data_IF_669723575734
#
_entry.id   IF_669723575734
#
_cell.length_a   1.000
_cell.length_b   1.000
_cell.length_c   1.000
_cell.angle_alpha   90.00
_cell.angle_beta   90.00
_cell.angle_gamma   90.00
#
_symmetry.space_group_name_H-M   'P 1'
#
loop_
_entity.id
_entity.type
_entity.pdbx_description
1 polymer ?
#
# COMPACT_ATOMS: atom_id res chain seq x y z
N UNK A 1 50.77 -46.44 15.78
CA UNK A 1 51.13 -45.36 14.53
C UNK A 1 49.64 -45.57 13.39
N UNK A 2 49.89 -46.59 12.55
CA UNK A 2 49.03 -46.56 11.38
C UNK A 2 47.76 -46.38 12.01
N UNK A 3 47.35 -47.26 12.75
CA UNK A 3 45.95 -46.79 13.17
C UNK A 3 45.36 -45.54 14.26
N UNK A 4 46.47 -44.94 14.55
CA UNK A 4 46.34 -43.65 15.79
C UNK A 4 46.30 -42.89 14.12
N UNK A 5 47.03 -43.04 13.22
CA UNK A 5 46.79 -41.64 12.15
C UNK A 5 45.29 -41.91 11.35
N UNK A 6 44.78 -43.00 11.24
CA UNK A 6 43.75 -42.95 11.15
C UNK A 6 42.55 -42.08 11.49
N UNK A 7 42.13 -42.94 13.42
CA UNK A 7 41.51 -42.27 13.95
C UNK A 7 41.55 -40.52 13.82
N UNK A 8 42.77 -39.94 13.78
CA UNK A 8 42.76 -38.61 13.90
C UNK A 8 42.41 -37.78 12.48
N UNK A 9 43.10 -38.81 11.13
CA UNK A 9 41.98 -38.31 10.15
C UNK A 9 40.45 -38.13 10.07
N UNK A 10 40.20 -39.20 10.60
CA UNK A 10 38.71 -39.51 10.85
C UNK A 10 37.92 -38.68 11.68
N UNK A 11 38.25 -38.05 12.78
CA UNK A 11 38.11 -36.90 13.57
C UNK A 11 37.98 -35.43 13.14
N UNK A 12 39.60 -35.26 12.39
CA UNK A 12 39.52 -34.52 11.59
C UNK A 12 38.20 -33.86 10.51
N UNK A 13 37.69 -35.20 9.80
CA UNK A 13 36.97 -35.14 9.21
C UNK A 13 35.41 -34.65 9.37
N UNK A 14 35.06 -35.09 11.09
CA UNK A 14 33.94 -34.53 11.55
C UNK A 14 33.57 -33.56 12.14
N UNK A 15 34.77 -32.76 11.55
CA UNK A 15 34.59 -30.99 12.06
C UNK A 15 33.91 -30.18 10.60
N UNK A 16 33.56 -30.71 9.91
CA UNK A 16 33.11 -30.06 8.51
C UNK A 16 31.99 -30.08 8.41
N UNK A 17 31.59 -29.19 9.42
CA UNK A 17 30.14 -28.88 9.24
C UNK A 17 29.80 -28.08 8.18
N UNK A 18 28.95 -28.56 7.29
CA UNK A 18 28.44 -28.43 6.23
C UNK A 18 27.26 -27.03 6.87
N UNK A 19 27.72 -25.80 6.23
CA UNK A 19 27.01 -24.89 6.74
C UNK A 19 25.90 -25.11 5.76
N UNK A 20 24.64 -25.51 6.13
CA UNK A 20 23.18 -25.54 5.40
C UNK A 20 23.10 -24.23 5.64
N UNK A 21 22.84 -23.35 4.03
CA UNK A 21 22.98 -22.26 4.02
C UNK A 21 21.35 -21.57 4.96
N UNK A 22 21.90 -20.37 5.81
CA UNK A 22 20.83 -19.37 6.20
C UNK A 22 20.19 -19.21 5.13
N UNK A 23 18.80 -19.20 4.79
CA UNK A 23 18.00 -18.68 3.51
C UNK A 23 18.21 -19.39 2.33
N UNK A 24 16.77 -19.17 1.99
CA UNK A 24 16.43 -19.92 0.43
C UNK A 24 16.32 -18.80 -0.27
N UNK A 25 17.52 -18.94 -1.48
CA UNK A 25 17.54 -18.16 -2.87
C UNK A 25 17.28 -18.97 -3.47
N UNK A 26 15.98 -18.35 -4.80
CA UNK A 26 15.81 -19.17 -5.96
C UNK A 26 16.29 -17.98 -7.10
N UNK A 27 17.43 -18.46 -7.77
CA UNK A 27 18.48 -17.58 -8.85
C UNK A 27 18.15 -18.45 -9.78
N UNK A 28 18.56 -17.69 -11.10
CA UNK A 28 18.55 -18.43 -12.30
C UNK A 28 20.27 -17.74 -12.72
N UNK A 29 21.02 -17.00 -11.65
CA UNK A 29 22.33 -17.00 -12.05
C UNK A 29 23.60 -17.12 -10.45
N UNK A 30 24.53 -18.32 -10.90
CA UNK A 30 25.23 -18.94 -10.06
C UNK A 30 25.91 -18.12 -8.76
N UNK A 31 25.74 -16.59 -8.61
CA UNK A 31 26.52 -15.76 -8.56
C UNK A 31 26.38 -15.04 -7.00
N UNK A 32 24.90 -14.80 -6.93
CA UNK A 32 24.18 -13.68 -5.95
C UNK A 32 24.18 -14.52 -4.60
N UNK A 33 25.03 -14.11 -3.24
CA UNK A 33 24.33 -15.25 -1.89
C UNK A 33 23.02 -14.16 -1.64
N UNK A 34 21.83 -14.60 -0.86
CA UNK A 34 20.36 -14.05 -1.17
C UNK A 34 20.79 -12.78 0.08
N UNK A 35 19.99 -12.00 -0.17
CA UNK A 35 20.27 -10.72 0.63
C UNK A 35 20.31 -10.93 2.07
N UNK A 36 21.16 -10.47 3.74
CA UNK A 36 21.21 -11.23 4.57
C UNK A 36 20.19 -10.77 5.50
N UNK A 37 18.95 -10.27 5.10
CA UNK A 37 17.70 -9.74 5.90
C UNK A 37 16.97 -9.92 5.19
N UNK A 38 16.65 -11.43 3.99
CA UNK A 38 15.67 -11.81 3.31
C UNK A 38 15.74 -13.21 3.79
N UNK A 39 14.44 -14.01 4.17
CA UNK A 39 13.75 -15.47 4.36
C UNK A 39 14.20 -15.96 2.85
N UNK A 40 13.66 -15.55 1.92
CA UNK A 40 13.16 -15.63 0.16
C UNK A 40 13.75 -14.53 -0.38
N UNK A 41 14.84 -15.27 -0.76
CA UNK A 41 15.68 -13.68 -2.24
C UNK A 41 15.19 -14.37 -3.60
N UNK A 42 14.68 -13.88 -4.53
CA UNK A 42 14.15 -14.56 -6.08
C UNK A 42 14.91 -13.56 -6.79
N UNK A 43 15.87 -13.84 -7.89
CA UNK A 43 16.61 -13.20 -8.44
C UNK A 43 16.75 -13.83 -9.72
N UNK A 44 16.43 -12.79 -10.74
CA UNK A 44 16.22 -13.21 -12.01
C UNK A 44 16.28 -12.05 -12.89
N UNK A 45 16.49 -11.73 -14.18
CA UNK A 45 16.52 -10.40 -15.18
C UNK A 45 15.78 -10.85 -16.43
N UNK A 46 15.11 -12.18 -16.29
CA UNK A 46 14.08 -12.37 -17.68
C UNK A 46 12.77 -13.11 -17.18
N UNK A 47 13.09 -13.61 -15.99
CA UNK A 47 11.50 -14.31 -15.27
C UNK A 47 11.26 -13.81 -13.81
N UNK A 48 9.48 -13.83 -13.90
CA UNK A 48 9.24 -13.46 -12.64
C UNK A 48 8.97 -14.46 -11.41
N UNK A 49 7.95 -14.29 -10.30
CA UNK A 49 6.80 -14.97 -9.30
C UNK A 49 5.68 -14.89 -9.89
N UNK A 50 5.09 -16.13 -10.23
CA UNK A 50 3.70 -16.56 -10.34
C UNK A 50 3.08 -16.65 -8.45
N UNK A 51 2.21 -15.89 -7.97
CA UNK A 51 1.90 -16.25 -6.94
C UNK A 51 0.38 -17.06 -7.09
N UNK A 52 0.27 -17.88 -6.05
CA UNK A 52 -1.09 -18.91 -5.63
C UNK A 52 -2.30 -18.17 -6.62
N UNK A 53 -2.71 -18.09 -7.55
CA UNK A 53 -3.91 -18.07 -8.57
C UNK A 53 -5.03 -18.97 -7.54
N UNK A 54 -6.02 -17.95 -7.26
CA UNK A 54 -7.52 -18.54 -6.08
C UNK A 54 -8.59 -17.59 -7.05
N UNK A 55 -9.61 -18.44 -7.03
CA UNK A 55 -10.70 -17.97 -7.21
C UNK A 55 -11.66 -17.33 -6.27
N UNK A 56 -11.68 -16.75 -5.57
CA UNK A 56 -12.31 -16.01 -4.59
C UNK A 56 -13.85 -15.33 -4.90
N UNK A 57 -14.81 -15.71 -4.52
CA UNK A 57 -15.52 -15.62 -4.86
C UNK A 57 -16.60 -14.54 -4.15
N UNK A 58 -15.98 -14.62 -2.63
CA UNK A 58 -16.56 -13.84 -1.76
C UNK A 58 -15.26 -13.27 -1.20
N UNK A 59 -15.19 -12.23 -0.91
CA UNK A 59 -14.27 -11.05 -0.50
C UNK A 59 -14.03 -11.05 0.99
N UNK A 60 -15.35 -11.53 1.62
CA UNK A 60 -15.70 -11.43 3.15
C UNK A 60 -15.63 -12.55 3.83
N UNK A 61 -15.12 -13.88 3.38
CA UNK A 61 -14.80 -15.12 3.99
C UNK A 61 -13.02 -15.41 3.79
N UNK A 62 -12.95 -16.11 3.94
CA UNK A 62 -11.93 -16.94 3.95
C UNK A 62 -11.95 -18.15 2.84
N UNK A 63 -13.14 -18.08 2.57
CA UNK A 63 -12.85 -19.49 1.13
C UNK A 63 -12.43 -18.54 -0.15
N UNK A 64 -11.82 -19.27 -1.38
CA UNK A 64 -11.55 -20.68 -1.13
C UNK A 64 -10.43 -21.55 0.02
N UNK A 65 -9.41 -20.60 1.05
CA UNK A 65 -8.40 -21.02 1.20
C UNK A 65 -8.80 -21.06 2.71
N UNK A 66 -8.96 -22.44 3.12
CA UNK A 66 -9.21 -23.32 4.47
C UNK A 66 -8.24 -22.64 5.43
N UNK A 67 -8.71 -21.66 6.43
CA UNK A 67 -7.92 -20.72 7.58
C UNK A 67 -6.48 -19.99 7.00
N UNK A 68 -6.73 -19.40 6.15
CA UNK A 68 -5.35 -18.55 5.57
C UNK A 68 -4.90 -17.39 6.85
N UNK A 69 -3.34 -17.84 6.48
CA UNK A 69 -2.76 -16.70 7.85
C UNK A 69 -2.80 -15.21 7.21
N UNK A 70 -2.79 -14.44 8.46
CA UNK A 70 -2.54 -12.98 7.99
C UNK A 70 -1.71 -12.78 6.99
N UNK A 71 -1.77 -11.66 6.82
CA UNK A 71 -0.77 -11.47 5.05
C UNK A 71 -0.29 -12.23 3.83
N UNK A 72 -1.07 -13.36 4.11
CA UNK A 72 -1.14 -14.78 3.49
C UNK A 72 -1.34 -13.77 1.76
N UNK A 73 -0.56 -14.16 0.53
CA UNK A 73 -1.02 -13.38 -0.70
C UNK A 73 -1.55 -13.87 -1.77
N UNK A 74 -2.40 -13.68 -2.65
CA UNK A 74 -2.51 -14.86 -3.71
C UNK A 74 -3.23 -13.77 -5.37
N UNK A 75 -3.73 -14.45 -6.21
CA UNK A 75 -4.08 -13.57 -7.09
C UNK A 75 -5.08 -14.10 -7.66
N UNK A 76 -6.15 -13.35 -7.04
CA UNK A 76 -8.37 -13.58 -7.21
C UNK A 76 -7.58 -13.34 -8.92
N UNK A 77 -8.14 -14.26 -9.16
CA UNK A 77 -8.70 -15.10 -10.61
C UNK A 77 -10.04 -14.81 -11.07
N UNK A 78 -11.40 -14.33 -10.41
CA UNK A 78 -12.59 -14.23 -10.11
C UNK A 78 -12.63 -12.75 -10.73
N UNK A 79 -13.10 -12.72 -12.52
CA UNK A 79 -13.84 -11.49 -12.67
C UNK A 79 -15.00 -10.36 -12.25
N UNK A 80 -15.65 -11.35 -11.25
CA UNK A 80 -16.87 -10.28 -10.48
C UNK A 80 -16.32 -9.77 -9.71
N UNK A 81 -15.11 -10.33 -8.73
CA UNK A 81 -14.94 -9.95 -7.56
C UNK A 81 -13.66 -9.09 -7.83
N UNK A 82 -13.26 -8.92 -8.97
CA UNK A 82 -12.00 -8.10 -9.30
C UNK A 82 -10.84 -8.71 -9.72
N UNK A 83 -10.15 -8.93 -10.79
CA UNK A 83 -8.95 -9.83 -10.79
C UNK A 83 -7.82 -8.96 -10.11
N UNK A 84 -7.06 -9.48 -9.57
CA UNK A 84 -5.73 -8.71 -9.28
C UNK A 84 -5.68 -9.38 -7.72
N UNK A 85 -3.87 -8.49 -7.31
CA UNK A 85 -3.46 -9.24 -6.01
C UNK A 85 -4.22 -8.94 -5.07
N UNK A 86 -4.15 -9.89 -3.79
CA UNK A 86 -5.31 -10.13 -2.71
C UNK A 86 -4.29 -10.31 -1.68
N UNK A 87 -4.68 -9.96 -0.14
CA UNK A 87 -3.82 -10.65 0.78
C UNK A 87 -5.37 -10.72 1.64
N UNK A 88 -4.94 -11.56 2.46
CA UNK A 88 -5.70 -12.32 3.99
C UNK A 88 -5.32 -10.80 4.68
N UNK A 89 -6.25 -10.09 5.16
CA UNK A 89 -6.25 -9.14 6.25
C UNK A 89 -5.87 -10.12 7.85
N UNK A 90 -6.85 -11.05 7.79
CA UNK A 90 -7.25 -11.46 9.22
C UNK A 90 -9.05 -11.68 9.06
N UNK A 91 -9.76 -11.23 8.42
CA UNK A 91 -11.52 -11.26 8.24
C UNK A 91 -11.76 -11.14 7.03
N UNK A 92 -11.13 -10.42 5.65
CA UNK A 92 -11.50 -10.45 4.44
C UNK A 92 -10.05 -10.53 4.03
N UNK A 93 -10.52 -10.57 2.10
CA UNK A 93 -9.29 -10.33 0.97
C UNK A 93 -9.66 -9.24 0.83
N UNK A 94 -8.20 -8.53 1.10
CA UNK A 94 -8.29 -7.23 0.86
C UNK A 94 -7.15 -7.05 -0.41
N UNK A 95 -7.55 -5.69 -2.07
CA UNK A 95 -6.72 -6.00 -2.74
C UNK A 95 -5.40 -4.92 -2.82
N UNK A 96 -4.24 -5.48 -2.96
CA UNK A 96 -2.97 -4.72 -3.15
C UNK A 96 -2.71 -3.80 -4.49
N UNK A 97 -4.15 -3.13 -5.45
CA UNK A 97 -3.85 -2.70 -6.24
C UNK A 97 -4.69 -1.35 -5.48
N UNK A 98 -4.45 -0.52 -5.94
CA UNK A 98 -4.92 0.98 -5.85
C UNK A 98 -5.82 1.29 -6.80
N UNK A 99 -6.31 2.62 -6.35
CA UNK A 99 -7.64 3.41 -7.25
C UNK A 99 -7.46 3.57 -8.69
N UNK A 100 -8.03 2.61 -9.61
CA UNK A 100 -7.81 2.96 -10.94
C UNK A 100 -8.34 4.61 -11.98
N UNK A 101 -8.96 5.27 -10.50
CA UNK A 101 -9.86 6.88 -10.74
C UNK A 101 -8.42 7.90 -10.74
N UNK A 102 -8.85 9.13 -10.67
CA UNK A 102 -7.91 10.27 -10.16
C UNK A 102 -7.45 10.11 -8.56
N UNK A 103 -7.98 9.45 -7.75
CA UNK A 103 -8.07 9.19 -6.65
C UNK A 103 -7.33 8.08 -6.17
N UNK A 104 -6.26 7.28 -7.21
CA UNK A 104 -5.19 6.77 -6.51
C UNK A 104 -4.07 7.89 -6.23
N UNK A 105 -4.31 8.80 -6.42
CA UNK A 105 -2.99 9.81 -6.09
C UNK A 105 -3.51 10.10 -4.19
N UNK A 106 -2.33 10.18 -3.57
CA UNK A 106 -1.92 10.11 -1.82
C UNK A 106 -2.21 12.07 -1.50
N UNK A 107 -2.63 12.60 -2.57
CA UNK A 107 -2.91 14.43 -2.27
C UNK A 107 -4.34 14.26 -2.68
N UNK A 108 -5.03 13.71 -2.88
CA UNK A 108 -6.53 14.07 -3.09
C UNK A 108 -7.03 13.78 -1.06
N UNK A 109 -7.49 14.97 -0.76
CA UNK A 109 -8.25 14.76 0.86
C UNK A 109 -9.81 14.71 0.67
N UNK A 110 -10.66 13.71 1.42
CA UNK A 110 -11.83 13.64 1.09
C UNK A 110 -12.62 13.97 2.95
N UNK A 111 -13.28 15.84 2.93
CA UNK A 111 -13.31 15.68 4.56
C UNK A 111 -14.77 15.57 4.24
N UNK A 112 -15.14 14.63 5.53
CA UNK A 112 -16.76 14.36 5.47
C UNK A 112 -16.76 15.39 6.67
N UNK A 113 -18.35 15.54 7.06
CA UNK A 113 -18.96 16.44 7.91
C UNK A 113 -20.97 16.89 7.70
N UNK A 114 -21.36 16.92 8.74
CA UNK A 114 -22.39 17.08 8.79
C UNK A 114 -22.88 18.65 8.74
N UNK A 115 -23.70 19.06 7.66
CA UNK A 115 -24.57 20.26 7.70
C UNK A 115 -25.71 20.55 7.61
N UNK A 116 -26.81 20.81 8.81
CA UNK A 116 -28.27 20.42 8.65
C UNK A 116 -28.65 19.36 8.71
N UNK A 117 -28.05 18.60 9.62
CA UNK A 117 -28.13 16.68 9.86
C UNK A 117 -28.42 16.28 7.96
N UNK A 118 -27.70 16.74 7.38
CA UNK A 118 -27.34 16.08 6.48
C UNK A 118 -25.65 15.81 6.28
N UNK A 119 -25.98 14.35 6.18
CA UNK A 119 -24.19 14.07 5.44
C UNK A 119 -23.42 15.00 4.23
N UNK A 120 -21.99 15.28 4.30
CA UNK A 120 -21.73 16.51 3.41
C UNK A 120 -20.16 16.10 3.27
N UNK A 121 -19.40 16.49 1.69
CA UNK A 121 -18.35 15.78 1.53
C UNK A 121 -17.51 16.87 0.47
N UNK A 122 -16.67 17.27 1.22
CA UNK A 122 -15.76 18.42 0.75
C UNK A 122 -14.38 17.55 -0.40
N UNK A 123 -13.91 17.99 -1.55
CA UNK A 123 -12.87 16.98 -2.46
C UNK A 123 -12.22 18.71 -2.64
N UNK A 124 -10.79 17.73 -1.60
CA UNK A 124 -9.66 18.70 -2.19
C UNK A 124 -8.80 18.05 -3.45
N UNK A 125 -8.31 18.89 -4.37
CA UNK A 125 -7.53 18.15 -5.47
C UNK A 125 -6.44 18.86 -5.25
N UNK A 126 -5.39 18.99 -4.42
CA UNK A 126 -3.70 19.14 -4.70
C UNK A 126 -3.21 18.99 -3.02
N UNK A 127 -2.03 19.30 -2.98
CA UNK A 127 -1.03 19.25 -2.16
C UNK A 127 -1.50 20.11 -0.81
N UNK A 128 -1.61 20.30 0.41
CA UNK A 128 -1.82 21.36 1.49
C UNK A 128 -3.23 22.00 1.72
N UNK A 129 -4.37 21.22 1.18
CA UNK A 129 -5.52 22.04 1.44
C UNK A 129 -5.94 21.55 2.92
N UNK A 130 -6.87 22.63 3.60
CA UNK A 130 -7.05 23.33 4.87
C UNK A 130 -6.71 21.43 5.91
N UNK A 131 -6.47 21.76 7.07
CA UNK A 131 -6.28 20.56 8.05
C UNK A 131 -7.20 20.29 8.90
N UNK A 132 -8.67 21.41 9.08
CA UNK A 132 -9.51 20.38 9.67
C UNK A 132 -10.40 21.67 8.99
N UNK A 133 -11.21 21.88 8.52
CA UNK A 133 -12.66 22.90 8.36
C UNK A 133 -13.59 21.88 9.26
N UNK A 134 -14.57 22.87 10.00
CA UNK A 134 -15.44 22.62 10.58
C UNK A 134 -17.01 23.17 9.61
N UNK A 135 -16.26 23.91 8.76
CA UNK A 135 -17.04 24.05 7.38
C UNK A 135 -16.96 23.19 6.18
N UNK A 136 -18.25 23.09 5.83
CA UNK A 136 -18.34 22.18 4.76
C UNK A 136 -18.65 22.64 3.33
N UNK A 137 -19.32 22.31 2.34
CA UNK A 137 -19.35 21.99 0.98
C UNK A 137 -18.23 23.03 0.13
N UNK A 138 -16.92 23.18 0.71
CA UNK A 138 -15.78 23.98 0.16
C UNK A 138 -15.18 23.14 -1.23
N UNK A 139 -15.17 23.92 -2.12
CA UNK A 139 -14.60 22.96 -3.77
C UNK A 139 -13.33 24.04 -3.57
N UNK A 140 -11.61 22.79 -3.11
CA UNK A 140 -10.26 23.55 -3.28
C UNK A 140 -9.94 22.68 -4.93
N UNK A 141 -9.00 23.33 -5.65
CA UNK A 141 -8.17 22.75 -6.56
C UNK A 141 -6.89 23.45 -6.50
N UNK A 142 -5.81 22.67 -6.91
CA UNK A 142 -4.95 23.79 -6.28
C UNK A 142 -3.81 23.92 -5.18
N UNK A 143 -1.94 23.85 -5.28
CA UNK A 143 -1.41 23.95 -3.99
C UNK A 143 -2.11 25.41 -2.96
N UNK A 144 -1.75 24.86 -1.29
CA UNK A 144 -2.62 25.84 -0.52
C UNK A 144 -3.71 26.56 -0.73
N UNK A 145 -4.34 25.98 -1.68
CA UNK A 145 -5.97 26.67 -1.92
C UNK A 145 -7.02 26.15 -0.91
N UNK A 146 -7.81 27.11 -0.06
CA UNK A 146 -8.34 27.37 0.52
C UNK A 146 -7.72 27.09 2.36
N UNK A 147 -6.10 26.38 2.19
CA UNK A 147 -5.03 26.52 3.39
C UNK A 147 -5.35 27.16 4.60
N UNK A 148 -6.19 27.92 4.54
CA UNK A 148 -6.17 28.52 6.38
C UNK A 148 -7.76 28.28 6.47
N UNK A 149 -8.38 27.95 5.60
CA UNK A 149 -9.90 27.94 5.59
C UNK A 149 -10.28 26.81 6.78
N UNK A 150 -10.91 27.69 8.87
CA UNK A 150 -11.29 26.95 9.45
C UNK A 150 -12.82 26.82 9.46
N UNK A 151 -13.56 27.72 9.67
CA UNK A 151 -15.09 27.41 9.69
C UNK A 151 -15.16 28.16 8.11
N UNK A 152 -14.56 28.14 7.83
CA UNK A 152 -15.25 29.12 5.78
C UNK A 152 -16.41 27.65 5.28
N UNK A 153 -17.64 27.78 4.68
CA UNK A 153 -18.00 27.03 3.78
C UNK A 153 -18.48 27.76 2.63
N UNK A 154 -19.07 26.49 1.58
CA UNK A 154 -19.30 26.75 0.50
C UNK A 154 -19.02 28.28 -0.56
N UNK A 155 -17.54 27.55 -0.31
CA UNK A 155 -15.96 28.24 -1.48
C UNK A 155 -15.57 27.57 -2.65
N UNK A 156 -15.63 27.93 -3.55
CA UNK A 156 -15.05 27.80 -4.53
C UNK A 156 -13.59 28.20 -4.79
N UNK A 157 -12.39 27.50 -5.07
CA UNK A 157 -10.97 28.09 -5.14
C UNK A 157 -10.22 27.25 -5.98
N UNK A 158 -9.89 27.67 -7.13
CA UNK A 158 -9.27 26.92 -8.33
C UNK A 158 -8.06 27.60 -8.77
N UNK A 159 -6.84 27.29 -8.05
CA UNK A 159 -5.82 27.33 -8.32
C UNK A 159 -4.70 27.97 -7.49
N UNK A 160 -3.33 28.03 -7.15
CA UNK A 160 -1.95 28.07 -6.19
C UNK A 160 -2.85 29.17 -5.50
N UNK A 161 -3.38 29.21 -3.69
CA UNK A 161 -2.96 30.06 -3.34
C UNK A 161 -4.43 30.46 -3.41
N UNK A 162 -5.01 30.10 -4.04
CA UNK A 162 -6.48 30.63 -3.97
C UNK A 162 -7.21 30.69 -3.19
N UNK A 163 -7.76 31.65 -2.71
CA UNK A 163 -8.00 31.39 -1.23
C UNK A 163 -7.66 31.36 0.01
N UNK A 164 -6.14 31.32 0.39
CA UNK A 164 -5.28 30.62 1.07
C UNK A 164 -5.43 31.30 2.60
N UNK A 165 -5.97 32.94 2.38
CA UNK A 165 -6.06 33.55 3.60
C UNK A 165 -7.01 33.48 4.28
N UNK A 166 -8.00 32.69 3.34
CA UNK A 166 -9.87 32.92 4.23
C UNK A 166 -9.93 31.90 5.16
N UNK A 167 -10.01 32.75 6.31
CA UNK A 167 -10.02 31.88 7.63
C UNK A 167 -11.77 31.58 8.32
N UNK A 168 -12.67 33.04 7.96
CA UNK A 168 -13.82 32.35 7.88
C UNK A 168 -14.28 33.30 7.06
N UNK A 169 -15.39 32.72 6.35
CA UNK A 169 -16.05 33.43 5.31
C UNK A 169 -17.22 32.08 4.21
N UNK A 170 -18.19 32.86 3.40
CA UNK A 170 -18.94 31.79 2.55
C UNK A 170 -19.12 32.29 1.55
N UNK A 171 -19.82 31.26 0.54
CA UNK A 171 -20.23 31.94 -0.82
C UNK A 171 -19.25 32.77 -1.65
N UNK A 172 -18.03 32.39 -1.39
CA UNK A 172 -16.47 33.03 -2.46
C UNK A 172 -16.36 31.79 -2.95
N UNK A 173 -15.79 32.85 -4.25
CA UNK A 173 -15.60 32.19 -5.70
C UNK A 173 -14.07 32.73 -6.05
N UNK A 174 -13.15 32.11 -5.79
CA UNK A 174 -11.92 32.78 -6.50
C UNK A 174 -11.43 31.45 -7.73
N UNK A 175 -10.51 32.41 -8.93
CA UNK A 175 -10.05 31.39 -10.33
C UNK A 175 -9.09 32.21 -10.20
N UNK A 176 -7.43 31.50 -10.57
CA UNK A 176 -6.22 31.65 -10.53
C UNK A 176 -5.37 31.67 -9.17
N UNK A 177 -4.27 32.30 -9.43
CA UNK A 177 -2.69 32.11 -8.77
C UNK A 177 -3.20 33.18 -7.51
N UNK A 178 -3.10 33.21 -6.44
CA UNK A 178 -3.10 33.95 -5.42
C UNK A 178 -1.83 34.36 -5.08
#
# INVERSE_FOLDING_TARGET
MKNTLLILALSLFSFIQMQAQNGVAISTSSSAAPHASAILDVQSTTQGMLIPRVNITDLSTADPVTSPATSLMVYNSNTTTGPGFFYWDGSAWVTLGGAKKLDDLSDVKTVTGTAGGLAVTSYYFGLNGPTSPTGNLNIGIGDYALSSATSASENTAIGSFALDGLTTGSYNIALGEG
#
